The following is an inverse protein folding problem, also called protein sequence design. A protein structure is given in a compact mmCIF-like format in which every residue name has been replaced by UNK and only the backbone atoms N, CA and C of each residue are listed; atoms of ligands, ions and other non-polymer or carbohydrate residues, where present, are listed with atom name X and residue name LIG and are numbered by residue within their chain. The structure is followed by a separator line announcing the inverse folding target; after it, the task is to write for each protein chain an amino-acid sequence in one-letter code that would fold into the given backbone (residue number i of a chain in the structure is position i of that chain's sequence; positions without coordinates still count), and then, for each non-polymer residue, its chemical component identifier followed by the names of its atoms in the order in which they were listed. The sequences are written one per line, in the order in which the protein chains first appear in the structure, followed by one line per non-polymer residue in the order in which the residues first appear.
data_IF_171778110693
#
_entry.id   IF_171778110693
#
_cell.length_a   1.000
_cell.length_b   1.000
_cell.length_c   1.000
_cell.angle_alpha   90.00
_cell.angle_beta   90.00
_cell.angle_gamma   90.00
#
_symmetry.space_group_name_H-M   'P 1'
#
loop_
_entity.id
_entity.type
_entity.pdbx_description
1 polymer ?
#
# COMPACT_ATOMS: atom_id res chain seq x y z
N UNK A 1 12.16 -8.84 10.98
CA UNK A 1 10.79 -9.39 11.97
C UNK A 1 11.05 -10.83 12.33
N UNK A 2 10.93 -10.65 13.86
CA UNK A 2 11.16 -11.96 14.29
C UNK A 2 9.77 -12.60 14.34
N UNK A 3 9.49 -14.30 15.06
CA UNK A 3 8.68 -14.82 15.40
C UNK A 3 7.84 -13.77 16.78
N UNK A 4 7.75 -13.67 17.57
CA UNK A 4 7.96 -13.26 18.48
C UNK A 4 7.11 -11.37 17.96
N UNK A 5 7.89 -10.74 16.95
CA UNK A 5 7.28 -9.37 16.60
C UNK A 5 6.06 -10.02 15.95
N UNK A 6 5.69 -11.08 15.04
CA UNK A 6 4.18 -11.18 14.49
C UNK A 6 3.41 -11.19 15.85
N UNK A 7 3.44 -12.40 16.76
CA UNK A 7 2.81 -12.36 17.29
C UNK A 7 2.22 -10.86 18.58
N UNK A 8 3.16 -10.37 18.77
CA UNK A 8 2.77 -8.86 19.41
C UNK A 8 2.00 -8.00 18.09
N UNK A 9 1.99 -8.04 16.93
CA UNK A 9 1.40 -7.27 16.26
C UNK A 9 -0.23 -8.10 15.80
N UNK A 10 -0.32 -9.38 15.73
CA UNK A 10 -1.24 -10.15 15.46
C UNK A 10 -2.38 -11.04 16.24
N UNK A 11 -1.28 -11.05 17.75
CA UNK A 11 -2.24 -12.16 18.75
C UNK A 11 -3.30 -11.49 19.52
N UNK A 12 -3.90 -11.98 20.13
CA UNK A 12 -4.90 -11.25 21.11
C UNK A 12 -4.14 -10.31 22.16
N UNK A 13 -4.57 -9.17 22.18
CA UNK A 13 -4.29 -8.15 22.39
C UNK A 13 -2.61 -7.41 22.25
N UNK A 14 -2.61 -8.03 20.85
CA UNK A 14 -1.31 -7.24 20.06
C UNK A 14 -1.38 -5.82 19.64
N UNK A 15 -0.70 -5.14 19.03
CA UNK A 15 -1.07 -4.14 18.75
C UNK A 15 -2.11 -3.36 17.87
N UNK A 16 -2.66 -3.93 16.81
CA UNK A 16 -3.50 -4.34 16.19
C UNK A 16 -4.94 -4.48 16.95
N UNK A 17 -5.07 -5.00 18.13
CA UNK A 17 -6.21 -5.08 18.76
C UNK A 17 -6.14 -3.85 19.35
N UNK A 18 -4.96 -3.51 20.19
CA UNK A 18 -5.11 -1.87 21.03
C UNK A 18 -5.10 -1.27 20.08
N UNK A 19 -4.89 -0.52 19.00
CA UNK A 19 -5.14 0.43 17.92
C UNK A 19 -6.06 0.19 17.08
N UNK A 20 -6.50 -0.41 16.76
CA UNK A 20 -7.53 -0.82 15.56
C UNK A 20 -8.91 -1.11 16.02
N UNK A 21 -9.63 0.26 16.15
CA UNK A 21 -11.39 -0.12 16.85
C UNK A 21 -11.93 -0.99 15.45
N UNK A 22 -12.28 -2.39 16.14
CA UNK A 22 -13.11 -3.11 15.28
C UNK A 22 -12.12 -4.22 14.76
N UNK A 23 -10.72 -4.19 15.18
CA UNK A 23 -10.11 -5.41 14.96
C UNK A 23 -10.43 -6.41 15.55
N UNK A 24 -10.53 -8.05 14.96
CA UNK A 24 -10.81 -9.39 15.57
C UNK A 24 -9.42 -9.99 15.27
N UNK A 25 -9.23 -10.40 15.83
CA UNK A 25 -8.28 -11.72 16.10
C UNK A 25 -8.47 -12.75 15.12
N UNK A 26 -7.68 -13.06 14.30
CA UNK A 26 -8.03 -14.25 13.23
C UNK A 26 -6.89 -14.91 13.17
N UNK A 27 -6.99 -16.35 13.49
CA UNK A 27 -5.54 -17.03 13.08
C UNK A 27 -5.14 -17.56 12.00
N UNK A 28 -5.86 -17.06 10.92
CA UNK A 28 -5.28 -17.30 9.80
C UNK A 28 -4.73 -16.16 8.74
N UNK A 29 -4.73 -15.20 9.80
CA UNK A 29 -4.15 -13.49 9.51
C UNK A 29 -2.13 -13.60 9.90
N UNK A 30 -2.70 -14.67 11.23
CA UNK A 30 -1.21 -14.55 11.91
C UNK A 30 -0.68 -15.92 11.22
N UNK A 31 -0.96 -16.99 11.34
CA UNK A 31 -0.30 -17.76 9.87
C UNK A 31 0.12 -17.48 8.74
N UNK A 32 -0.57 -16.45 8.24
CA UNK A 32 -0.44 -16.06 6.65
C UNK A 32 0.85 -14.96 6.96
N UNK A 33 1.10 -14.26 7.84
CA UNK A 33 2.30 -12.98 8.77
C UNK A 33 3.40 -14.10 8.61
N UNK A 34 3.44 -15.44 9.30
CA UNK A 34 4.58 -16.36 9.66
C UNK A 34 5.25 -17.08 8.66
N UNK A 35 4.42 -17.73 7.96
CA UNK A 35 4.92 -18.11 6.40
C UNK A 35 5.37 -16.91 5.32
N UNK A 36 4.92 -15.99 5.25
CA UNK A 36 5.35 -14.92 4.36
C UNK A 36 6.61 -13.89 4.91
N UNK A 37 6.75 -14.54 6.65
CA UNK A 37 8.10 -14.13 7.16
C UNK A 37 9.01 -14.97 6.76
N UNK A 38 9.01 -16.28 6.88
CA UNK A 38 9.47 -17.43 6.89
C UNK A 38 10.22 -17.33 5.10
N UNK A 39 9.50 -17.15 4.00
CA UNK A 39 9.38 -16.85 2.79
C UNK A 39 10.42 -16.00 2.84
N UNK A 40 10.12 -14.56 3.19
CA UNK A 40 11.49 -13.87 3.05
C UNK A 40 12.23 -14.61 3.62
N UNK A 41 12.76 -14.95 4.80
CA UNK A 41 13.81 -15.22 5.67
C UNK A 41 15.02 -16.58 4.62
N UNK A 42 14.18 -17.80 4.00
CA UNK A 42 14.60 -18.82 3.27
C UNK A 42 14.79 -18.45 1.34
N UNK A 43 14.30 -17.38 1.52
CA UNK A 43 14.55 -16.73 -0.06
C UNK A 43 12.93 -17.86 -0.73
N UNK A 44 12.23 -18.77 0.05
CA UNK A 44 11.55 -19.47 -0.35
C UNK A 44 10.42 -18.70 -1.60
N UNK A 45 9.65 -19.56 -2.48
CA UNK A 45 8.23 -19.14 -2.58
C UNK A 45 7.14 -20.30 -2.06
N UNK A 46 6.26 -19.16 -1.64
CA UNK A 46 5.43 -19.78 -0.91
C UNK A 46 3.77 -19.30 -1.80
N UNK A 47 3.20 -20.61 -1.54
CA UNK A 47 1.72 -20.56 -2.25
C UNK A 47 0.56 -20.16 -1.05
N UNK A 48 -0.54 -19.17 -0.36
CA UNK A 48 -0.45 -19.36 0.03
C UNK A 48 -2.61 -19.17 0.11
N UNK A 49 -3.51 -19.68 0.39
CA UNK A 49 -5.19 -20.09 0.08
C UNK A 49 -5.12 -19.02 1.06
N UNK A 50 -5.79 -17.60 1.28
CA UNK A 50 -6.43 -16.93 2.33
C UNK A 50 -7.58 -16.28 1.72
N UNK A 51 -8.83 -16.82 2.83
CA UNK A 51 -10.36 -16.34 3.02
C UNK A 51 -10.69 -14.90 3.08
N UNK A 52 -11.69 -14.46 2.58
CA UNK A 52 -11.74 -12.96 2.47
C UNK A 52 -12.13 -12.44 4.00
N UNK A 53 -12.00 -11.78 3.84
CA UNK A 53 -12.24 -10.59 5.32
C UNK A 53 -11.03 -10.84 6.32
N UNK A 54 -10.35 -11.77 6.30
CA UNK A 54 -8.88 -12.03 6.64
C UNK A 54 -8.04 -11.21 7.81
N UNK A 55 -8.52 -9.72 6.74
CA UNK A 55 -7.14 -9.21 6.99
C UNK A 55 -5.51 -9.40 5.94
N UNK A 56 -6.23 -10.00 5.48
CA UNK A 56 -4.45 -10.35 4.77
C UNK A 56 -3.70 -9.10 4.10
N UNK A 57 -3.94 -8.26 3.74
CA UNK A 57 -3.46 -6.83 3.41
C UNK A 57 -2.68 -6.72 4.62
N UNK A 58 -3.03 -6.75 5.61
CA UNK A 58 -2.25 -6.36 7.08
C UNK A 58 -1.42 -7.27 7.15
N UNK A 59 -1.34 -9.02 7.13
CA UNK A 59 -0.49 -9.77 7.11
C UNK A 59 1.08 -9.66 6.73
N UNK A 60 0.92 -9.43 4.86
CA UNK A 60 1.77 -9.50 4.40
C UNK A 60 2.63 -7.88 4.19
N UNK A 61 1.87 -7.01 4.34
CA UNK A 61 2.42 -5.48 4.13
C UNK A 61 3.14 -5.48 6.15
N UNK A 62 2.91 -5.60 6.85
CA UNK A 62 3.86 -5.33 7.75
C UNK A 62 5.19 -6.55 8.00
N UNK A 63 4.66 -7.78 7.45
CA UNK A 63 6.03 -7.97 7.25
C UNK A 63 6.72 -7.18 5.85
N UNK A 64 6.70 -6.69 4.91
CA UNK A 64 6.95 -6.45 3.96
C UNK A 64 7.93 -5.11 4.67
N UNK A 65 7.12 -4.07 5.31
CA UNK A 65 7.52 -3.30 6.02
C UNK A 65 8.85 -3.51 6.82
N UNK A 66 8.74 -4.43 7.96
CA UNK A 66 9.65 -4.67 8.82
C UNK A 66 10.89 -4.88 8.04
N UNK A 67 10.78 -6.01 6.65
CA UNK A 67 11.57 -5.68 6.07
C UNK A 67 12.55 -5.17 5.39
N UNK A 68 11.81 -4.29 4.49
CA UNK A 68 12.37 -3.15 4.03
C UNK A 68 12.87 -2.03 5.70
N UNK A 69 12.96 -2.32 6.42
CA UNK A 69 13.14 -1.73 7.32
C UNK A 69 14.63 -2.32 7.63
N UNK A 70 15.26 -3.29 8.09
CA UNK A 70 15.86 -4.26 8.48
C UNK A 70 16.97 -4.62 6.94
N UNK A 71 17.23 -4.29 5.57
CA UNK A 71 17.28 -4.83 4.76
C UNK A 71 17.05 -3.55 3.64
N UNK A 72 17.76 -2.05 3.97
CA UNK A 72 17.50 -0.95 3.04
C UNK A 72 18.06 -1.03 1.69
N UNK A 73 18.88 -2.04 1.21
CA UNK A 73 19.16 -2.48 -0.06
C UNK A 73 18.55 -3.07 -1.11
N UNK A 74 17.28 -3.74 0.00
CA UNK A 74 16.17 -4.57 -0.92
C UNK A 74 15.03 -4.02 -1.15
N UNK A 75 14.11 -4.58 -1.79
CA UNK A 75 12.80 -3.73 -2.52
C UNK A 75 12.09 -5.06 -2.19
N UNK A 76 10.47 -4.97 -2.00
CA UNK A 76 9.54 -5.24 -2.12
C UNK A 76 8.12 -4.91 -2.63
N UNK A 77 8.00 -5.86 -3.72
CA UNK A 77 7.20 -5.25 -4.66
C UNK A 77 5.82 -5.86 -4.26
N UNK A 78 4.79 -5.28 -4.40
CA UNK A 78 3.19 -6.07 -3.81
C UNK A 78 2.34 -6.08 -5.22
N UNK A 79 2.26 -6.43 -5.66
CA UNK A 79 0.92 -6.78 -6.28
C UNK A 79 -0.27 -7.05 -6.35
N UNK A 80 -1.20 -6.56 -7.29
CA UNK A 80 -2.49 -6.35 -7.08
C UNK A 80 -3.14 -6.66 -8.10
N UNK A 81 -4.33 -6.89 -8.32
CA UNK A 81 -5.25 -6.96 -9.59
C UNK A 81 -5.84 -5.52 -9.91
N UNK A 82 -5.74 -5.16 -9.51
CA UNK A 82 -6.77 -3.75 -9.99
C UNK A 82 -5.83 -2.46 -9.28
N UNK A 83 -6.03 -1.65 -9.90
CA UNK A 83 -5.34 -0.07 -9.52
C UNK A 83 -6.39 0.07 -8.26
N UNK A 84 -7.30 0.30 -8.46
CA UNK A 84 -7.94 0.18 -7.03
C UNK A 84 -7.69 -0.22 -5.87
N UNK A 85 -7.61 -1.79 -5.72
CA UNK A 85 -6.84 -2.45 -4.72
C UNK A 85 -5.66 -1.61 -4.24
N UNK A 86 -4.91 -1.50 -5.53
CA UNK A 86 -3.12 -1.00 -4.97
C UNK A 86 -3.36 0.61 -4.29
N UNK A 87 -4.05 1.21 -4.69
CA UNK A 87 -4.58 2.99 -4.22
C UNK A 87 -5.61 2.54 -2.49
N UNK A 88 -6.21 1.11 -2.65
CA UNK A 88 -6.19 1.00 -0.89
C UNK A 88 -5.42 0.75 -0.20
N UNK A 89 -4.32 -0.32 -0.71
CA UNK A 89 -2.74 -0.26 -0.07
C UNK A 89 -2.11 0.87 0.21
N UNK A 90 -2.67 1.47 -0.85
CA UNK A 90 -1.30 3.05 -0.53
C UNK A 90 -1.78 4.26 0.25
N UNK A 91 -3.43 4.47 0.10
CA UNK A 91 -3.63 5.23 0.64
C UNK A 91 -3.89 5.21 1.70
N UNK A 92 -4.50 4.01 2.26
CA UNK A 92 -5.03 3.36 3.60
C UNK A 92 -4.46 2.76 4.52
N UNK A 93 -4.01 0.99 4.28
CA UNK A 93 -3.62 -0.21 4.62
C UNK A 93 -2.33 0.73 5.04
N UNK A 94 -1.40 1.13 4.13
CA UNK A 94 -0.10 1.35 4.60
C UNK A 94 0.01 2.96 5.55
N UNK A 95 -0.90 3.47 5.29
CA UNK A 95 -0.66 4.69 6.53
C UNK A 95 -1.61 4.37 8.02
N UNK A 96 -2.59 2.69 8.02
CA UNK A 96 -2.65 2.41 9.19
C UNK A 96 -1.79 1.92 9.59
N UNK A 97 -0.87 0.99 9.13
CA UNK A 97 0.71 0.06 9.53
C UNK A 97 1.85 1.01 9.88
N UNK A 98 1.83 2.20 9.26
CA UNK A 98 2.88 2.89 9.99
C UNK A 98 2.50 3.82 11.11
N UNK A 99 1.31 3.95 11.24
CA UNK A 99 0.46 4.76 12.67
C UNK A 99 0.76 3.59 13.77
N UNK A 100 0.06 2.40 13.36
CA UNK A 100 0.19 1.38 14.41
C UNK A 100 1.08 0.46 15.25
N UNK A 101 2.39 0.07 13.75
CA UNK A 101 3.20 -0.08 14.85
C UNK A 101 4.20 0.58 14.65
N UNK A 102 4.19 2.09 14.46
CA UNK A 102 5.53 3.36 14.38
C UNK A 102 6.20 3.04 13.72
N UNK A 103 6.28 2.22 12.49
CA UNK A 103 7.12 2.88 11.19
C UNK A 103 7.14 3.55 10.59
N UNK A 104 8.46 3.63 9.60
CA UNK A 104 8.21 4.66 8.25
C UNK A 104 9.46 3.98 7.41
N UNK A 105 8.60 3.90 6.38
CA UNK A 105 10.00 3.69 5.35
C UNK A 105 9.33 4.52 3.88
N UNK A 106 10.18 3.98 2.66
CA UNK A 106 9.87 4.95 1.30
C UNK A 106 9.11 3.81 0.70
N UNK A 107 8.19 4.02 0.26
CA UNK A 107 6.80 3.40 -0.52
C UNK A 107 6.33 4.50 -1.73
N UNK A 108 6.11 4.03 -2.69
CA UNK A 108 5.70 4.10 -3.68
C UNK A 108 4.44 3.14 -4.50
N UNK A 109 3.82 4.40 -4.90
CA UNK A 109 2.80 3.55 -5.75
C UNK A 109 3.00 3.58 -7.26
N UNK A 110 2.87 2.13 -7.95
CA UNK A 110 3.88 2.01 -9.41
C UNK A 110 1.90 1.38 -10.31
N UNK A 111 1.91 2.51 -11.12
CA UNK A 111 -0.04 2.46 -11.89
C UNK A 111 1.03 2.82 -13.62
N UNK A 112 0.52 2.04 -14.49
CA UNK A 112 0.22 2.14 -15.89
C UNK A 112 0.68 3.26 -16.28
N UNK A 113 1.36 3.45 -17.49
CA UNK A 113 1.58 5.25 -18.05
C UNK A 113 -0.03 5.77 -18.30
N UNK A 114 -0.88 5.08 -18.50
CA UNK A 114 -1.93 5.78 -19.03
C UNK A 114 -2.79 6.21 -18.11
N UNK A 115 -2.09 6.22 -16.76
CA UNK A 115 -2.91 6.82 -15.15
C UNK A 115 -1.69 8.36 -15.04
N UNK A 116 -0.80 8.51 -15.81
CA UNK A 116 -0.26 9.82 -15.48
C UNK A 116 -0.98 11.06 -16.68
N UNK A 117 -0.68 11.93 -16.14
CA UNK A 117 -0.73 13.41 -17.10
C UNK A 117 0.02 13.59 -17.66
N UNK A 118 0.35 13.52 -19.31
CA UNK A 118 1.28 14.02 -19.80
C UNK A 118 1.44 15.35 -19.53
N UNK A 119 2.62 16.23 -18.29
CA UNK A 119 3.03 17.46 -18.40
C UNK A 119 3.10 18.12 -19.80
N UNK A 120 3.79 17.59 -20.59
CA UNK A 120 4.38 18.71 -21.96
C UNK A 120 2.94 19.02 -22.99
N UNK A 121 2.20 17.74 -22.82
CA UNK A 121 1.30 17.93 -23.94
C UNK A 121 0.05 18.77 -23.10
N UNK A 122 -0.07 18.99 -21.56
CA UNK A 122 -1.06 19.70 -21.16
C UNK A 122 -0.65 20.83 -21.33
N UNK A 123 0.45 21.43 -21.32
CA UNK A 123 1.32 22.89 -21.12
C UNK A 123 1.50 23.78 -22.51
N UNK A 124 1.19 22.59 -23.54
CA UNK A 124 1.21 22.80 -25.41
C UNK A 124 -0.37 22.92 -25.00
N UNK A 125 -1.17 22.09 -25.02
CA UNK A 125 -2.61 22.57 -25.18
C UNK A 125 -3.18 23.15 -24.25
N UNK A 126 -2.53 24.04 -23.59
CA UNK A 126 -2.76 25.38 -22.68
C UNK A 126 -2.63 26.92 -23.01
N UNK A 127 -1.13 26.32 -23.78
CA UNK A 127 -1.06 27.68 -24.54
C UNK A 127 -1.70 27.83 -25.18
N UNK A 128 -1.50 26.73 -26.65
CA UNK A 128 -2.67 26.82 -27.57
C UNK A 128 -4.27 27.69 -27.53
N UNK A 129 -4.95 26.47 -26.56
CA UNK A 129 -6.50 26.74 -26.71
C UNK A 129 -6.70 27.82 -25.12
N UNK A 130 -5.77 28.64 -25.18
CA UNK A 130 -6.09 29.76 -24.12
C UNK A 130 -6.65 30.21 -23.27
N UNK A 131 -8.23 30.46 -24.34
CA UNK A 131 -9.64 30.73 -23.33
C UNK A 131 -10.56 29.67 -23.61
N UNK A 132 -9.92 27.93 -23.76
CA UNK A 132 -11.00 27.03 -23.16
C UNK A 132 -9.89 26.88 -21.35
N UNK A 133 -8.38 27.07 -21.70
CA UNK A 133 -7.63 27.42 -20.10
C UNK A 133 -8.14 28.09 -19.13
N UNK A 134 -8.67 29.29 -19.46
CA UNK A 134 -9.82 30.12 -18.45
C UNK A 134 -10.78 30.15 -18.04
N UNK A 135 -11.80 29.11 -18.83
CA UNK A 135 -13.22 28.49 -18.97
C UNK A 135 -13.48 27.36 -17.82
N UNK A 136 -14.21 28.05 -16.66
CA UNK A 136 -14.38 26.83 -15.31
C UNK A 136 -14.87 25.60 -16.11
N UNK A 137 -15.52 26.18 -16.95
CA UNK A 137 -16.80 24.54 -17.53
C UNK A 137 -15.75 23.76 -18.39
N UNK A 138 -14.22 24.10 -18.95
CA UNK A 138 -13.97 23.12 -20.06
C UNK A 138 -12.92 22.34 -19.25
N UNK A 139 -12.85 20.88 -20.09
CA UNK A 139 -12.03 19.88 -19.20
C UNK A 139 -10.56 20.70 -19.12
N UNK A 140 -9.86 21.20 -20.11
CA UNK A 140 -8.52 21.92 -19.78
C UNK A 140 -8.64 22.73 -18.41
N UNK A 141 -9.30 23.37 -18.18
CA UNK A 141 -9.18 24.11 -17.37
C UNK A 141 -9.28 22.67 -15.57
N UNK A 142 -10.29 22.04 -15.85
CA UNK A 142 -10.47 21.13 -14.56
C UNK A 142 -9.84 20.17 -14.45
N UNK A 143 -8.64 19.30 -15.87
CA UNK A 143 -7.13 18.91 -15.17
C UNK A 143 -6.19 19.56 -14.80
N UNK A 144 -6.37 20.78 -15.22
CA UNK A 144 -5.11 21.77 -14.70
C UNK A 144 -5.68 22.48 -13.32
N UNK A 145 -6.71 22.00 -12.71
CA UNK A 145 -6.91 22.51 -11.49
C UNK A 145 -6.60 20.69 -10.92
N UNK A 146 -6.71 19.81 -11.27
CA UNK A 146 -6.77 18.67 -10.29
C UNK A 146 -4.89 18.18 -10.26
N UNK A 147 -4.19 18.98 -11.57
CA UNK A 147 -2.79 18.42 -11.54
C UNK A 147 -2.16 19.42 -10.38
N UNK A 148 -2.95 20.50 -9.59
CA UNK A 148 -2.04 21.25 -8.20
C UNK A 148 -2.45 20.33 -7.08
#
# INVERSE_FOLDING_TARGET
MTKHDIYEVFDKGGLLEKHFGGYEYREGQLLMAELVRESYETGAIAAIEAGTGIGKSFAYLAVALYHAMSSPDERTVIATSTINLQKQLYEKDLPMLFRYLGLSCKTALAVGRSNYVCIQRFVQTRSEASLLSQDPQSELYQVGQWMQ
#
